data_IF_838280438437
#
_entry.id   IF_838280438437
#
_cell.length_a   1.000
_cell.length_b   1.000
_cell.length_c   1.000
_cell.angle_alpha   90.00
_cell.angle_beta   90.00
_cell.angle_gamma   90.00
#
_symmetry.space_group_name_H-M   'P 1'
#
loop_
_entity.id
_entity.type
_entity.pdbx_description
1 polymer ?
#
# COMPACT_ATOMS: atom_id res chain seq x y z
N UNK A 1 2.18 5.85 -8.55
CA UNK A 1 1.49 4.62 -8.90
C UNK A 1 -0.56 4.84 -9.30
N UNK A 2 -0.91 4.76 -10.53
CA UNK A 2 -2.36 4.93 -9.95
C UNK A 2 -2.94 3.71 -9.47
N UNK A 3 -3.98 3.76 -8.76
CA UNK A 3 -4.84 2.30 -8.41
C UNK A 3 -5.41 1.61 -9.59
N UNK A 4 -5.47 1.82 -10.81
CA UNK A 4 -6.20 1.26 -12.10
C UNK A 4 -4.53 0.62 -12.24
N UNK A 5 -3.28 1.14 -12.07
CA UNK A 5 -1.99 0.95 -13.08
C UNK A 5 -1.80 -0.62 -12.04
N UNK A 6 -1.69 -0.15 -10.63
CA UNK A 6 -1.03 -1.59 -9.59
C UNK A 6 -2.07 -2.93 -10.18
N UNK A 7 -3.55 -2.35 -9.85
CA UNK A 7 -4.70 -3.53 -10.33
C UNK A 7 -3.99 -4.11 -11.98
N UNK A 8 -3.85 -3.38 -12.68
CA UNK A 8 -3.55 -4.29 -14.19
C UNK A 8 -2.29 -4.56 -14.21
N UNK A 9 -1.27 -4.31 -13.20
CA UNK A 9 -0.15 -4.81 -13.75
C UNK A 9 -0.21 -6.16 -13.26
N UNK A 10 -0.69 -6.12 -11.31
CA UNK A 10 -0.81 -7.39 -11.25
C UNK A 10 -1.40 -8.38 -12.09
N UNK A 11 -2.91 -8.15 -12.31
CA UNK A 11 -3.37 -8.76 -13.28
C UNK A 11 -2.51 -9.53 -14.76
N UNK A 12 -1.61 -8.97 -15.09
CA UNK A 12 -0.96 -9.16 -15.99
C UNK A 12 0.35 -10.41 -15.25
N UNK A 13 0.67 -9.96 -14.50
CA UNK A 13 1.81 -11.12 -13.84
C UNK A 13 1.13 -12.61 -13.21
N UNK A 14 0.15 -12.32 -12.40
CA UNK A 14 -0.86 -13.55 -11.75
C UNK A 14 -2.30 -13.64 -12.44
N UNK A 15 -2.63 -14.49 -13.31
CA UNK A 15 -4.46 -14.83 -13.47
C UNK A 15 -4.82 -14.67 -12.03
N UNK A 16 -6.18 -14.56 -11.94
CA UNK A 16 -6.81 -14.60 -10.65
C UNK A 16 -8.26 -14.33 -11.71
N UNK A 17 -9.02 -14.53 -10.19
CA UNK A 17 -10.78 -14.19 -10.81
C UNK A 17 -11.36 -12.80 -9.72
N UNK A 18 -9.88 -12.46 -9.05
CA UNK A 18 -10.68 -11.23 -8.24
C UNK A 18 -11.36 -10.15 -8.98
N UNK A 19 -12.14 -9.51 -8.25
CA UNK A 19 -12.63 -7.91 -8.98
C UNK A 19 -11.50 -7.15 -8.73
N UNK A 20 -12.05 -6.21 -9.29
CA UNK A 20 -11.35 -4.67 -9.28
C UNK A 20 -11.58 -3.67 -7.80
N UNK A 21 -12.79 -4.45 -7.33
CA UNK A 21 -13.42 -3.84 -6.18
C UNK A 21 -12.52 -4.46 -5.14
N UNK A 22 -12.53 -5.79 -4.89
CA UNK A 22 -11.91 -6.78 -4.66
C UNK A 22 -10.82 -6.16 -4.14
N UNK A 23 -9.65 -5.96 -5.07
CA UNK A 23 -8.01 -5.67 -5.45
C UNK A 23 -8.22 -3.69 -4.58
N UNK A 24 -9.37 -3.25 -5.34
CA UNK A 24 -9.02 -1.93 -4.50
C UNK A 24 -9.34 -2.20 -3.24
N UNK A 25 -10.15 -2.63 -2.62
CA UNK A 25 -10.20 -2.35 -1.18
C UNK A 25 -9.01 -3.40 -0.15
N UNK A 26 -8.59 -4.18 -1.46
CA UNK A 26 -7.06 -4.76 -0.52
C UNK A 26 -6.08 -3.63 -0.46
N UNK A 27 -5.98 -2.69 -1.65
CA UNK A 27 -5.33 -1.40 -1.55
C UNK A 27 -5.06 -0.19 -0.84
N UNK A 28 -6.73 -0.60 -0.28
CA UNK A 28 -7.33 0.77 0.56
C UNK A 28 -6.89 0.05 2.24
N UNK A 29 -6.66 -0.87 2.57
CA UNK A 29 -6.38 -1.83 3.59
C UNK A 29 -4.70 -1.25 4.02
N UNK A 30 -4.08 -1.58 2.75
CA UNK A 30 -2.78 -1.35 2.69
C UNK A 30 -2.54 0.50 2.83
N UNK A 31 -2.98 1.19 2.20
CA UNK A 31 -2.67 2.65 2.62
C UNK A 31 -3.55 3.10 3.69
N UNK A 32 -4.54 2.68 4.60
CA UNK A 32 -4.86 2.86 5.72
C UNK A 32 -3.84 2.34 6.56
N UNK A 33 -3.31 1.62 6.85
CA UNK A 33 -1.94 0.99 7.50
C UNK A 33 -0.96 2.39 7.13
N UNK A 34 -0.59 2.36 6.10
CA UNK A 34 0.74 3.35 5.92
C UNK A 34 -0.31 4.70 6.46
N UNK A 35 -1.08 5.04 5.87
CA UNK A 35 -1.51 6.47 6.21
C UNK A 35 -1.42 6.89 8.46
N UNK A 36 -1.84 5.99 8.88
CA UNK A 36 -2.18 5.57 10.48
C UNK A 36 -0.95 5.00 11.08
N UNK A 37 -0.16 4.24 10.22
CA UNK A 37 1.44 3.60 11.13
C UNK A 37 2.62 4.57 10.68
N UNK A 38 2.20 5.03 9.93
CA UNK A 38 3.47 5.88 9.23
C UNK A 38 3.41 7.41 8.98
N UNK A 39 2.51 7.65 7.90
CA UNK A 39 2.36 9.18 8.02
C UNK A 39 1.79 9.84 8.97
N UNK A 40 0.86 9.92 9.53
CA UNK A 40 0.23 10.46 10.69
C UNK A 40 1.10 10.62 11.69
N UNK A 41 2.88 9.82 12.35
CA UNK A 41 3.61 9.91 12.82
C UNK A 41 4.48 10.98 12.69
N UNK A 42 3.90 11.82 11.56
CA UNK A 42 5.81 12.84 10.96
C UNK A 42 4.65 13.82 11.03
N UNK A 43 5.49 15.06 10.79
CA UNK A 43 5.17 16.51 9.99
C UNK A 43 4.64 16.23 8.30
N UNK A 44 3.65 17.10 8.23
CA UNK A 44 3.04 17.15 6.95
C UNK A 44 1.57 16.34 6.92
N UNK A 45 1.35 15.08 7.56
CA UNK A 45 -0.03 14.65 7.82
C UNK A 45 -1.01 15.19 7.52
N UNK A 46 -1.57 15.81 7.77
CA UNK A 46 -2.44 16.77 7.39
C UNK A 46 -2.95 16.98 5.69
N UNK A 47 -1.75 17.13 5.14
CA UNK A 47 -1.74 17.52 4.04
C UNK A 47 -1.57 16.08 2.87
N UNK A 48 -1.68 14.76 3.45
CA UNK A 48 -1.84 13.49 3.27
C UNK A 48 -3.35 13.26 3.50
N UNK A 49 -4.48 13.55 2.07
CA UNK A 49 -5.47 13.06 2.28
C UNK A 49 -5.97 11.66 2.04
N UNK A 50 -6.51 11.12 2.52
CA UNK A 50 -6.98 9.35 2.28
C UNK A 50 -8.54 9.26 3.06
N UNK A 51 -9.25 8.77 2.15
CA UNK A 51 -10.54 8.67 2.51
C UNK A 51 -10.95 7.20 1.83
N UNK A 52 -9.98 5.91 1.80
CA UNK A 52 -10.32 4.57 1.45
C UNK A 52 -10.60 4.47 -0.16
N UNK A 53 -10.16 3.47 -0.82
CA UNK A 53 -10.92 3.00 -1.82
C UNK A 53 -11.78 1.77 -1.80
N UNK A 54 -12.16 1.83 -3.07
CA UNK A 54 -13.16 0.85 -3.45
C UNK A 54 -13.64 0.70 -5.12
N UNK A 55 -14.74 -0.08 -5.24
CA UNK A 55 -14.84 -0.09 -7.17
C UNK A 55 -15.57 1.10 -7.69
N UNK A 56 -16.22 2.03 -6.81
CA UNK A 56 -16.38 3.48 -7.32
C UNK A 56 -15.43 4.49 -7.86
N UNK A 57 -14.25 3.97 -6.67
CA UNK A 57 -12.53 5.21 -7.07
C UNK A 57 -12.24 5.10 -8.01
N UNK A 58 -12.16 6.78 -8.80
CA UNK A 58 -11.64 6.65 -10.09
C UNK A 58 -10.43 6.06 -10.02
N UNK A 59 -10.42 5.11 -11.40
CA UNK A 59 -9.22 4.32 -11.69
C UNK A 59 -7.85 5.45 -11.64
N UNK A 60 -7.70 6.48 -12.13
CA UNK A 60 -6.39 7.39 -12.25
C UNK A 60 -6.04 8.13 -10.48
N UNK A 61 -7.17 7.63 -9.12
CA UNK A 61 -6.49 7.43 -8.01
C UNK A 61 -5.11 7.81 -7.80
N UNK A 62 -4.15 8.30 -7.64
CA UNK A 62 -2.96 8.37 -7.04
C UNK A 62 -2.66 8.02 -5.53
N UNK A 63 -1.93 6.54 -5.64
CA UNK A 63 -1.60 5.70 -3.91
C UNK A 63 -0.86 6.71 -3.21
N UNK A 64 -0.66 6.14 -2.06
CA UNK A 64 -0.16 7.79 -1.34
C UNK A 64 1.39 7.08 -1.10
N UNK A 65 2.23 5.95 -1.23
CA UNK A 65 3.61 5.51 -1.87
C UNK A 65 3.96 6.04 -3.31
N UNK A 66 4.65 6.70 -3.63
CA UNK A 66 5.49 7.19 -4.73
C UNK A 66 6.99 6.33 -4.99
N UNK A 67 6.96 6.71 -5.97
CA UNK A 67 8.24 6.10 -6.76
C UNK A 67 9.53 6.38 -5.83
N UNK A 68 10.43 5.91 -5.47
CA UNK A 68 10.43 3.82 -6.32
C UNK A 68 9.93 3.03 -5.39
N UNK A 69 9.10 3.41 -4.18
CA UNK A 69 8.91 2.30 -3.39
C UNK A 69 7.06 2.11 -3.66
N UNK A 70 6.58 2.38 -4.54
CA UNK A 70 5.42 1.74 -4.67
C UNK A 70 4.91 0.35 -5.83
N UNK A 71 6.41 0.05 -5.95
CA UNK A 71 6.71 -1.49 -6.25
C UNK A 71 5.45 -2.61 -4.90
N UNK A 72 5.82 -1.83 -3.40
CA UNK A 72 5.26 -2.48 -2.51
C UNK A 72 3.50 -2.76 -2.65
N UNK A 73 2.53 -2.03 -3.66
CA UNK A 73 1.58 -2.33 -3.88
C UNK A 73 1.24 -3.82 -4.91
N UNK A 74 2.22 -3.54 -5.68
CA UNK A 74 1.92 -4.88 -6.42
C UNK A 74 2.46 -6.31 -5.74
N UNK A 75 3.54 -6.27 -4.70
CA UNK A 75 4.19 -7.21 -3.99
C UNK A 75 2.91 -7.41 -2.65
N UNK A 76 1.77 -6.66 -2.62
CA UNK A 76 0.84 -6.92 -1.73
C UNK A 76 -0.34 -7.58 -2.09
N UNK A 77 -0.66 -6.86 -3.48
CA UNK A 77 -1.26 -7.67 -4.26
C UNK A 77 -1.03 -9.35 -4.70
N UNK A 78 0.02 -9.69 -4.87
CA UNK A 78 0.21 -10.65 -5.21
C UNK A 78 0.19 -11.31 -3.68
N UNK A 79 0.64 -11.09 -2.53
CA UNK A 79 0.35 -12.08 -1.22
C UNK A 79 -1.09 -11.96 -1.29
N UNK A 80 -2.20 -11.23 -1.61
CA UNK A 80 -3.57 -10.97 -1.30
C UNK A 80 -4.04 -12.31 -2.06
N UNK A 81 -3.59 -12.08 -3.63
CA UNK A 81 -4.28 -13.17 -4.49
C UNK A 81 -3.52 -14.78 -3.86
N UNK A 82 -2.31 -15.25 -3.64
CA UNK A 82 -2.35 -16.35 -3.25
C UNK A 82 -3.19 -16.69 -1.58
N UNK A 83 -3.30 -15.88 -0.56
CA UNK A 83 -3.75 -15.51 0.69
C UNK A 83 -5.52 -15.96 0.11
N UNK A 84 -6.03 -15.34 -0.99
CA UNK A 84 -7.45 -16.07 -1.26
C UNK A 84 -7.36 -16.98 -1.51
N UNK A 85 -6.36 -17.62 -2.82
CA UNK A 85 -6.09 -18.79 -3.22
C UNK A 85 -6.04 -20.23 -2.58
N UNK A 86 -6.24 -19.81 -1.24
CA UNK A 86 -5.16 -20.51 -0.05
C UNK A 86 -3.68 -20.90 -0.28
N UNK A 87 -2.95 -20.44 -1.15
CA UNK A 87 -1.41 -20.97 -1.68
C UNK A 87 -1.00 -20.62 -0.54
N UNK A 88 -0.98 -21.04 0.51
CA UNK A 88 -0.28 -20.49 1.81
C UNK A 88 1.28 -20.49 1.75
N UNK A 89 1.90 -21.70 0.86
CA UNK A 89 3.30 -21.08 0.72
C UNK A 89 3.68 -20.03 -0.09
N UNK A 90 2.89 -20.28 -1.07
CA UNK A 90 3.14 -19.12 -2.22
C UNK A 90 3.08 -17.39 -1.33
N UNK A 91 2.22 -17.36 -0.20
CA UNK A 91 1.81 -16.32 0.27
C UNK A 91 2.68 -15.99 1.14
N UNK A 92 3.17 -16.36 1.65
CA UNK A 92 4.47 -17.02 2.50
C UNK A 92 5.79 -15.91 2.07
N UNK A 93 5.65 -16.65 1.09
CA UNK A 93 7.25 -15.63 0.01
C UNK A 93 6.66 -14.33 -0.14
N UNK A 94 5.59 -14.30 -0.61
CA UNK A 94 5.21 -13.16 -1.56
C UNK A 94 4.84 -12.07 -0.13
N UNK A 95 4.31 -12.27 1.26
CA UNK A 95 4.95 -11.68 1.94
C UNK A 95 5.98 -11.15 2.47
N UNK A 96 7.32 -12.21 2.61
CA UNK A 96 8.41 -11.64 2.83
C UNK A 96 9.26 -10.99 1.82
N UNK A 97 8.74 -10.90 0.73
CA UNK A 97 9.08 -10.03 -0.46
C UNK A 97 8.59 -8.60 -0.27
N UNK A 98 6.60 -8.89 0.05
CA UNK A 98 6.43 -7.39 0.82
C UNK A 98 6.84 -6.98 2.10
N UNK A 99 7.04 -7.68 2.78
CA UNK A 99 7.72 -6.84 3.98
C UNK A 99 8.95 -6.10 3.95
N UNK A 100 9.92 -6.91 3.06
CA UNK A 100 11.51 -5.79 2.69
C UNK A 100 10.72 -4.40 1.99
N UNK A 101 10.00 -4.34 1.22
CA UNK A 101 9.10 -3.31 0.13
C UNK A 101 9.28 -2.30 1.54
N UNK A 102 7.99 -2.43 2.26
CA UNK A 102 7.42 -1.78 3.29
C UNK A 102 8.45 -1.53 4.47
N UNK A 103 9.73 -2.44 4.32
CA UNK A 103 10.41 -1.43 4.95
C UNK A 103 11.38 -0.68 4.87
N UNK A 104 11.59 -1.02 3.62
CA UNK A 104 12.64 0.06 2.62
C UNK A 104 11.94 1.79 3.02
N UNK A 105 10.29 1.19 2.74
CA UNK A 105 9.64 2.52 2.62
C UNK A 105 9.77 3.42 3.76
N UNK A 106 9.65 2.46 5.16
CA UNK A 106 9.06 2.88 6.30
C UNK A 106 10.70 3.78 6.87
N UNK A 107 11.86 2.77 6.51
CA UNK A 107 12.68 3.38 6.27
C UNK A 107 13.41 5.32 5.74
N UNK A 108 12.93 5.07 4.59
CA UNK A 108 12.65 5.91 3.80
C UNK A 108 12.30 7.46 4.57
N UNK A 109 10.78 7.16 4.89
CA UNK A 109 10.00 7.61 5.56
C UNK A 109 10.65 8.90 6.73
N UNK A 110 11.13 7.36 7.36
CA UNK A 110 12.18 8.27 8.99
C UNK A 110 13.30 9.53 8.57
N UNK A 111 13.62 8.68 7.67
CA UNK A 111 14.93 9.80 7.23
C UNK A 111 14.63 10.95 6.38
N UNK A 112 13.76 10.85 5.72
CA UNK A 112 13.09 12.53 5.27
C UNK A 112 11.85 13.22 5.89
N UNK A 113 11.54 12.79 6.97
CA UNK A 113 10.09 13.33 7.61
C UNK A 113 10.40 13.94 8.91
N UNK A 114 10.14 14.83 9.65
CA UNK A 114 10.22 14.81 10.80
C UNK A 114 9.14 14.59 11.90
N UNK A 115 9.61 14.07 13.23
CA UNK A 115 8.63 13.33 13.79
C UNK A 115 7.50 14.17 14.11
N UNK A 116 6.49 13.97 14.73
CA UNK A 116 5.46 14.74 15.38
C UNK A 116 6.19 14.72 17.24
N UNK A 117 6.07 15.34 17.92
CA UNK A 117 6.17 15.30 19.78
C UNK A 117 5.11 14.45 20.40
N UNK A 118 5.85 14.20 21.43
CA UNK A 118 4.88 13.15 22.31
C UNK A 118 3.39 13.05 22.34
N UNK A 119 2.80 15.00 22.24
CA UNK A 119 1.64 15.27 22.38
C UNK A 119 0.93 15.51 20.89
N UNK A 120 1.59 14.98 19.89
CA UNK A 120 1.31 15.19 18.60
C UNK A 120 1.82 16.39 17.87
N UNK A 121 2.63 17.08 18.66
CA UNK A 121 2.93 18.53 18.13
C UNK A 121 4.35 18.16 17.65
N UNK A 122 4.30 19.16 16.04
CA UNK A 122 5.55 19.24 15.49
C UNK A 122 6.68 19.38 16.61
N UNK A 123 7.52 19.03 15.87
CA UNK A 123 9.03 19.13 16.93
C UNK A 123 9.81 20.25 16.00
#
# INVERSE_FOLDING_TARGET
MKLIEAINRVDSLIPNIYSVGEKAAWLSNLDSDIKTQIIDNYEGAEQVAFDGYNEDTPGDTVLLVGSPHDIMYLRWLEAMIHYHNEEYDKYNNAMSVYNTAFSDYSRYYIRTHKPMGPSGFKL
#
